data_IF_573109759018
#
_entry.id   IF_573109759018
#
_cell.length_a   1.000
_cell.length_b   1.000
_cell.length_c   1.000
_cell.angle_alpha   90.00
_cell.angle_beta   90.00
_cell.angle_gamma   90.00
#
_symmetry.space_group_name_H-M   'P 1'
#
loop_
_entity.id
_entity.type
_entity.pdbx_description
1 polymer ?
#
# COMPACT_ATOMS: atom_id res chain seq x y z
N UNK A 1 -3.89 3.53 -15.21
CA UNK A 1 -3.41 3.54 -14.13
C UNK A 1 -2.67 2.35 -14.05
N UNK A 2 -1.98 2.15 -13.14
CA UNK A 2 -0.68 1.50 -12.83
C UNK A 2 -0.83 0.87 -11.30
N UNK A 3 -0.78 -0.35 -11.25
CA UNK A 3 -1.21 -0.89 -10.09
C UNK A 3 0.56 -1.33 -9.36
N UNK A 4 0.53 -1.43 -8.30
CA UNK A 4 1.93 -2.09 -7.79
C UNK A 4 1.41 -2.75 -6.53
N UNK A 5 1.96 -4.07 -6.52
CA UNK A 5 1.53 -5.08 -5.42
C UNK A 5 2.92 -4.91 -4.40
N UNK A 6 2.81 -4.94 -3.14
CA UNK A 6 3.71 -4.86 -1.87
C UNK A 6 3.43 -6.03 -1.00
N UNK A 7 4.45 -6.90 -1.24
CA UNK A 7 4.62 -8.45 -0.36
C UNK A 7 5.34 -7.91 0.62
N UNK A 8 4.83 -7.36 1.79
CA UNK A 8 5.97 -7.11 3.02
C UNK A 8 5.10 -5.13 3.45
N UNK A 9 5.07 -5.34 4.78
CA UNK A 9 4.66 -4.05 5.46
C UNK A 9 5.83 -3.70 6.42
N UNK A 10 7.10 -3.38 6.37
CA UNK A 10 7.79 -2.74 6.95
C UNK A 10 8.18 -1.49 6.53
N UNK A 11 9.23 -1.08 7.29
CA UNK A 11 9.55 0.33 7.01
C UNK A 11 10.04 0.95 5.13
N UNK A 12 10.69 -0.06 4.68
CA UNK A 12 10.78 -0.08 3.22
C UNK A 12 9.40 -0.09 2.22
N UNK A 13 8.46 -1.21 2.87
CA UNK A 13 7.41 -1.55 2.06
C UNK A 13 6.57 -0.22 2.48
N UNK A 14 6.32 0.40 3.47
CA UNK A 14 5.36 1.69 3.46
C UNK A 14 6.23 2.59 2.80
N UNK A 15 7.24 3.06 2.79
CA UNK A 15 8.71 3.47 2.03
C UNK A 15 7.90 3.89 0.40
N UNK A 16 8.39 2.55 0.19
CA UNK A 16 7.42 2.60 -1.40
C UNK A 16 6.51 2.99 -2.17
N UNK A 17 5.56 2.48 -1.05
CA UNK A 17 3.77 2.69 -1.39
C UNK A 17 3.82 4.14 -1.13
N UNK A 18 4.03 4.95 0.35
CA UNK A 18 4.43 6.75 -0.52
C UNK A 18 4.89 6.82 -1.71
N UNK A 19 5.82 6.74 -2.61
CA UNK A 19 6.58 7.35 -3.72
C UNK A 19 5.35 6.08 -4.76
N UNK A 20 4.92 5.93 -4.69
CA UNK A 20 4.14 5.16 -5.59
C UNK A 20 2.85 6.07 -5.70
N UNK A 21 2.19 6.31 -4.63
CA UNK A 21 1.26 7.19 -4.17
C UNK A 21 1.50 8.59 -4.66
N UNK A 22 2.10 9.16 -4.77
CA UNK A 22 3.21 10.33 -5.10
C UNK A 22 3.21 10.13 -7.01
N UNK A 23 3.38 9.07 -7.50
CA UNK A 23 3.68 9.04 -8.96
C UNK A 23 1.80 8.68 -9.08
N UNK A 24 1.19 8.86 -8.57
CA UNK A 24 -0.61 8.19 -9.20
C UNK A 24 -1.10 7.05 -9.20
N UNK A 25 0.26 6.14 -8.43
CA UNK A 25 -0.22 5.01 -8.78
C UNK A 25 -0.79 4.12 -7.74
N UNK A 26 -2.10 3.02 -7.75
CA UNK A 26 -2.46 2.17 -7.01
C UNK A 26 -1.54 1.40 -6.07
N UNK A 27 -1.93 1.48 -4.73
CA UNK A 27 -0.81 0.05 -4.13
C UNK A 27 -2.01 -0.78 -3.51
N UNK A 28 -1.03 -1.78 -3.33
CA UNK A 28 -2.24 -3.15 -2.69
C UNK A 28 -0.92 -3.72 -2.20
N UNK A 29 -0.98 -3.44 -0.58
CA UNK A 29 0.05 -4.06 0.41
C UNK A 29 -0.31 -5.98 1.18
N UNK A 30 0.36 -6.60 1.35
CA UNK A 30 -0.17 -7.96 1.47
C UNK A 30 1.38 -8.09 2.76
N UNK A 31 0.57 -8.99 3.58
CA UNK A 31 1.70 -9.52 4.66
C UNK A 31 1.20 -11.15 5.01
N UNK A 32 2.04 -11.82 5.28
CA UNK A 32 1.54 -13.14 5.70
C UNK A 32 0.71 -13.41 7.07
N UNK A 33 0.18 -12.13 7.81
CA UNK A 33 -0.72 -11.93 9.09
C UNK A 33 -2.11 -11.94 8.42
N UNK A 34 -1.94 -11.94 7.18
CA UNK A 34 -3.63 -10.92 6.71
C UNK A 34 -3.73 -9.60 6.46
N UNK A 35 -4.97 -9.01 5.38
CA UNK A 35 -5.08 -7.90 5.26
C UNK A 35 -5.25 -7.00 6.32
N UNK A 36 -6.34 -7.70 7.15
CA UNK A 36 -6.42 -6.98 8.23
C UNK A 36 -5.90 -6.67 9.38
N UNK A 37 -4.74 -6.86 9.58
CA UNK A 37 -3.71 -6.49 10.35
C UNK A 37 -2.83 -5.32 9.51
N UNK A 38 -2.84 -5.08 8.25
CA UNK A 38 -2.79 -3.55 7.88
C UNK A 38 -3.46 -2.21 7.83
N UNK A 39 -4.25 -2.64 8.57
CA UNK A 39 -5.63 -1.79 8.63
C UNK A 39 -5.22 0.03 9.01
N UNK A 40 -4.30 -0.21 9.93
CA UNK A 40 -3.69 1.26 10.53
C UNK A 40 -3.09 1.99 9.42
N UNK A 41 -1.83 1.04 9.25
CA UNK A 41 -0.84 1.09 7.96
C UNK A 41 -1.48 2.00 6.58
N UNK A 42 -2.70 1.06 6.29
CA UNK A 42 -3.49 1.68 5.27
C UNK A 42 -4.20 3.24 5.21
N UNK A 43 -4.78 3.25 6.61
CA UNK A 43 -5.06 4.65 6.90
C UNK A 43 -3.92 5.73 7.37
N UNK A 44 -2.88 5.34 7.73
CA UNK A 44 -1.61 6.13 7.79
C UNK A 44 -1.28 6.77 6.56
N UNK A 45 -1.28 6.11 5.21
CA UNK A 45 -0.66 6.01 4.22
C UNK A 45 -1.92 7.25 3.31
N UNK A 46 -3.39 6.20 3.34
CA UNK A 46 -4.34 7.02 2.74
C UNK A 46 -4.49 8.40 3.64
N UNK A 47 -3.97 9.03 4.68
CA UNK A 47 -3.90 10.23 5.26
C UNK A 47 -3.35 11.09 4.78
N UNK A 48 -2.03 10.76 3.59
CA UNK A 48 -1.17 11.44 3.71
C UNK A 48 -1.31 12.00 1.83
N UNK A 49 -1.23 13.27 1.48
CA UNK A 49 -0.94 13.64 0.19
C UNK A 49 -0.46 13.25 -0.63
N UNK A 50 -0.87 12.62 -1.46
CA UNK A 50 -0.70 11.64 -3.15
C UNK A 50 -1.50 12.69 -4.42
N UNK A 51 -0.90 11.88 -5.23
CA UNK A 51 -1.02 12.76 -6.70
C UNK A 51 -2.38 11.56 -7.36
N UNK A 52 -3.28 11.51 -6.59
CA UNK A 52 -4.33 10.61 -7.02
C UNK A 52 -4.23 9.21 -6.87
N UNK A 53 -2.99 8.22 -6.44
CA UNK A 53 -2.97 6.78 -6.25
C UNK A 53 -4.12 6.50 -4.62
N UNK A 54 -4.56 5.60 -5.21
CA UNK A 54 -5.13 4.75 -3.91
C UNK A 54 -4.69 3.91 -3.25
N UNK A 55 -4.53 3.67 -2.08
CA UNK A 55 -3.63 2.30 -1.03
C UNK A 55 -4.88 1.64 -0.64
N UNK A 56 -4.59 0.16 -0.79
CA UNK A 56 -5.60 -0.84 0.19
C UNK A 56 -4.95 -1.84 0.63
N UNK A 57 -4.90 -2.54 1.65
CA UNK A 57 -4.60 -3.92 1.99
C UNK A 57 -5.24 -5.06 1.00
N UNK A 58 -4.32 -6.46 0.90
CA UNK A 58 -5.05 -7.46 0.10
C UNK A 58 -4.27 -8.85 0.35
N UNK A 59 -4.30 -9.67 0.00
CA UNK A 59 -4.15 -11.13 -0.12
C UNK A 59 -2.59 -10.78 -0.70
N UNK A 60 -1.69 -11.77 -0.41
CA UNK A 60 -0.53 -11.78 -1.45
C UNK A 60 -0.69 -12.38 -3.07
N UNK A 61 -1.89 -12.76 -3.30
CA UNK A 61 -2.28 -12.99 -4.65
C UNK A 61 -3.35 -11.91 -5.51
N UNK A 62 -3.45 -10.89 -4.35
CA UNK A 62 -3.85 -9.80 -4.90
C UNK A 62 -2.91 -8.65 -5.03
N UNK A 63 -1.63 -8.25 -4.69
CA UNK A 63 -0.28 -7.68 -4.77
C UNK A 63 0.30 -8.33 -5.82
#
# INVERSE_FOLDING_TARGET
MTTLGLIGAGHIGSALAQTALDAGWDVVISNSRGPETLADLVSELASRPSAGGAVRAGTAAEA
#
